data_IF_005655135257
#
_entry.id   IF_005655135257
#
_cell.length_a   1.000
_cell.length_b   1.000
_cell.length_c   1.000
_cell.angle_alpha   90.00
_cell.angle_beta   90.00
_cell.angle_gamma   90.00
#
_symmetry.space_group_name_H-M   'P 1'
#
loop_
_entity.id
_entity.type
_entity.pdbx_description
1 polymer ?
#
# COMPACT_ATOMS: atom_id res chain seq x y z
N UNK A 1 22.45 5.47 -0.49
CA UNK A 1 21.08 6.65 0.86
C UNK A 1 19.84 5.98 -0.47
N UNK A 2 19.22 5.73 0.38
CA UNK A 2 17.65 5.23 -0.42
C UNK A 2 16.98 6.97 -0.04
N UNK A 3 16.66 7.21 -1.35
CA UNK A 3 15.74 8.99 -1.43
C UNK A 3 14.66 8.18 -0.86
N UNK A 4 13.60 9.00 -0.46
CA UNK A 4 12.56 8.80 -0.15
C UNK A 4 11.29 9.70 -1.22
N UNK A 5 10.68 9.02 -1.64
CA UNK A 5 9.45 9.60 -2.33
C UNK A 5 8.52 10.74 -1.26
N UNK A 6 8.63 10.19 0.09
CA UNK A 6 7.07 10.27 0.59
C UNK A 6 7.84 11.66 1.78
N UNK A 7 8.45 12.77 1.42
CA UNK A 7 9.58 13.74 2.01
C UNK A 7 8.22 14.58 2.36
N UNK A 8 6.76 14.63 1.22
CA UNK A 8 6.22 15.52 1.25
C UNK A 8 5.02 15.08 2.25
N UNK A 9 4.84 13.93 1.99
CA UNK A 9 3.63 13.28 3.35
C UNK A 9 3.87 13.83 4.62
N UNK A 10 3.31 14.40 5.61
CA UNK A 10 3.08 14.60 7.25
C UNK A 10 3.32 13.46 7.36
N UNK A 11 4.18 13.21 8.54
CA UNK A 11 4.31 11.56 9.29
C UNK A 11 4.04 11.72 10.74
N UNK A 12 2.78 11.35 10.76
CA UNK A 12 2.15 10.77 11.87
C UNK A 12 2.36 9.60 12.87
N UNK A 13 2.81 9.49 14.00
CA UNK A 13 3.22 8.73 15.20
C UNK A 13 1.52 8.49 16.26
N UNK A 14 1.08 7.39 16.14
CA UNK A 14 0.38 6.99 17.49
C UNK A 14 1.04 5.57 17.99
N UNK A 15 1.01 6.42 19.32
CA UNK A 15 1.61 5.56 20.63
C UNK A 15 0.55 4.72 21.23
N UNK A 16 -1.03 3.99 20.76
CA UNK A 16 -1.75 3.33 21.11
C UNK A 16 -2.91 3.24 19.73
N UNK A 17 -4.04 3.48 20.32
CA UNK A 17 -5.22 2.99 19.27
C UNK A 17 -4.96 3.71 17.80
N UNK A 18 -5.03 2.97 16.64
CA UNK A 18 -5.32 3.50 15.52
C UNK A 18 -6.07 4.96 15.28
N UNK A 19 -5.60 5.77 14.70
CA UNK A 19 -7.04 6.71 13.89
C UNK A 19 -8.27 5.82 13.71
N UNK A 20 -9.55 7.16 13.58
CA UNK A 20 -10.38 6.43 13.48
C UNK A 20 -10.32 5.65 11.92
N UNK A 21 -11.58 4.39 11.66
CA UNK A 21 -11.46 3.80 10.75
C UNK A 21 -11.56 4.63 9.38
N UNK A 22 -12.21 5.41 9.10
CA UNK A 22 -12.51 5.85 7.75
C UNK A 22 -11.04 7.12 7.54
N UNK A 23 -10.11 7.98 8.58
CA UNK A 23 -8.89 7.84 8.49
C UNK A 23 -8.16 7.10 7.84
N UNK A 24 -7.93 5.98 8.35
CA UNK A 24 -6.90 4.96 7.82
C UNK A 24 -7.37 4.30 6.00
N UNK A 25 -8.76 4.48 6.04
CA UNK A 25 -9.59 4.06 4.76
C UNK A 25 -8.94 5.23 4.03
N UNK A 26 -9.09 6.55 3.84
CA UNK A 26 -8.78 7.75 2.92
C UNK A 26 -7.32 8.02 3.07
N UNK A 27 -6.18 7.16 3.81
CA UNK A 27 -4.78 6.91 4.07
C UNK A 27 -4.72 5.73 3.26
N UNK A 28 -4.78 4.78 3.26
CA UNK A 28 -4.80 3.46 1.71
C UNK A 28 -5.19 3.75 1.08
N UNK A 29 -6.32 4.56 0.82
CA UNK A 29 -6.96 5.33 -0.76
C UNK A 29 -5.86 5.97 -1.66
N UNK A 30 -5.55 6.75 -0.71
CA UNK A 30 -4.53 7.94 -1.17
C UNK A 30 -3.16 7.03 -1.43
N UNK A 31 -2.74 6.27 -0.70
CA UNK A 31 -1.44 5.69 -0.73
C UNK A 31 -1.36 4.58 -1.84
N UNK A 32 -3.13 4.17 -2.12
CA UNK A 32 -3.17 3.05 -3.41
C UNK A 32 -3.35 4.08 -4.52
N UNK A 33 -3.65 5.10 -4.73
CA UNK A 33 -3.95 6.25 -5.95
C UNK A 33 -2.75 6.90 -6.31
N UNK A 34 -1.47 7.27 -5.06
CA UNK A 34 -0.33 7.52 -5.69
C UNK A 34 0.90 6.85 -6.27
N UNK A 35 0.59 5.74 -5.66
CA UNK A 35 1.15 4.40 -6.72
C UNK A 35 0.45 3.12 -7.17
N UNK A 36 -0.56 3.57 -7.89
CA UNK A 36 -1.11 2.51 -8.87
C UNK A 36 -0.66 2.63 -10.31
N UNK A 37 0.17 3.59 -10.61
CA UNK A 37 0.58 4.09 -11.76
C UNK A 37 1.88 3.94 -11.74
N UNK A 38 2.64 3.34 -10.95
CA UNK A 38 3.94 3.21 -10.75
C UNK A 38 3.84 1.58 -12.14
N UNK A 39 4.61 1.65 -12.92
CA UNK A 39 4.72 0.38 -13.68
C UNK A 39 6.05 -0.69 -13.77
N UNK A 40 7.06 0.27 -12.98
CA UNK A 40 8.49 -0.43 -13.06
C UNK A 40 8.18 -1.89 -12.15
N UNK A 41 9.70 -2.78 -12.52
CA UNK A 41 9.95 -3.85 -11.89
C UNK A 41 9.66 -4.31 -13.48
N UNK A 42 9.64 -5.96 -13.03
CA UNK A 42 9.52 -6.76 -13.90
C UNK A 42 8.81 -8.04 -13.20
N UNK A 43 7.53 -8.85 -13.48
CA UNK A 43 6.89 -9.81 -12.81
C UNK A 43 8.09 -10.98 -13.03
N UNK A 44 8.11 -12.09 -11.91
CA UNK A 44 9.12 -12.90 -11.62
C UNK A 44 8.44 -14.13 -12.99
N UNK A 45 9.58 -14.29 -13.68
CA UNK A 45 8.86 -15.55 -14.48
C UNK A 45 9.79 -16.77 -14.74
N UNK A 46 10.75 -16.64 -13.89
CA UNK A 46 11.43 -18.17 -13.68
C UNK A 46 10.75 -19.45 -13.22
N UNK A 47 9.61 -18.92 -12.48
CA UNK A 47 8.98 -19.96 -11.68
C UNK A 47 7.52 -20.31 -12.68
N UNK A 48 6.65 -21.00 -13.41
CA UNK A 48 5.66 -20.64 -14.43
C UNK A 48 4.66 -20.15 -14.00
N UNK A 49 4.10 -20.13 -12.48
CA UNK A 49 2.67 -19.99 -12.31
C UNK A 49 2.88 -18.36 -11.71
N UNK A 50 3.98 -17.93 -11.35
CA UNK A 50 4.09 -16.30 -10.95
C UNK A 50 4.46 -15.18 -11.93
N UNK A 51 4.82 -15.85 -13.43
CA UNK A 51 4.76 -15.50 -14.75
C UNK A 51 3.33 -15.69 -15.49
N UNK A 52 1.89 -16.21 -14.52
CA UNK A 52 0.83 -15.56 -15.05
C UNK A 52 0.36 -14.37 -14.22
N UNK A 53 0.86 -14.13 -13.08
CA UNK A 53 0.38 -12.29 -12.75
C UNK A 53 0.46 -11.41 -13.54
N UNK A 54 -0.66 -10.24 -13.46
CA UNK A 54 -0.76 -9.09 -13.89
C UNK A 54 -0.34 -8.26 -13.60
N UNK A 55 1.25 -7.45 -14.28
CA UNK A 55 1.88 -6.50 -13.63
C UNK A 55 1.03 -5.44 -13.59
N UNK A 56 -0.34 -5.03 -13.85
CA UNK A 56 -1.15 -4.22 -13.12
C UNK A 56 -2.01 -4.33 -12.00
N UNK A 57 -1.88 -5.62 -11.38
CA UNK A 57 -2.48 -5.89 -10.06
C UNK A 57 -1.83 -4.91 -8.73
N UNK A 58 -2.16 -4.21 -8.37
CA UNK A 58 -1.37 -3.59 -7.42
C UNK A 58 -2.59 -3.33 -6.31
N UNK A 59 -2.44 -3.75 -4.97
CA UNK A 59 -2.95 -3.45 -3.89
C UNK A 59 -2.56 -3.28 -2.48
N UNK A 60 -3.32 -3.16 -1.95
CA UNK A 60 -2.94 -2.22 -0.13
C UNK A 60 -3.98 -2.39 0.75
N UNK A 61 -3.54 -2.80 1.92
CA UNK A 61 -4.02 -3.43 3.23
C UNK A 61 -3.48 -2.93 4.48
N UNK A 62 -4.32 -2.63 5.42
CA UNK A 62 -3.58 -2.46 6.57
C UNK A 62 -4.68 -3.07 7.69
N UNK A 63 -4.18 -3.98 8.40
CA UNK A 63 -5.11 -4.58 9.22
C UNK A 63 -4.89 -3.79 10.92
N UNK A 64 -5.55 -3.58 11.56
CA UNK A 64 -5.54 -3.50 13.15
C UNK A 64 -5.15 -4.30 14.27
N UNK A 65 -4.94 -4.04 15.11
CA UNK A 65 -3.82 -5.55 16.13
C UNK A 65 -6.02 -6.45 16.97
N UNK A 66 -7.20 -5.14 16.46
CA UNK A 66 -8.16 -5.37 16.62
C UNK A 66 -8.81 -5.62 15.90
N UNK A 67 -8.58 -6.50 14.41
CA UNK A 67 -8.90 -7.08 13.33
C UNK A 67 -9.95 -6.31 12.17
N UNK A 68 -9.58 -5.34 12.63
CA UNK A 68 -10.51 -3.73 11.56
C UNK A 68 -9.45 -3.27 10.28
N UNK A 69 -10.07 -3.72 9.55
CA UNK A 69 -9.23 -3.71 8.15
C UNK A 69 -9.58 -2.62 7.01
N UNK A 70 -8.71 -2.08 6.35
CA UNK A 70 -8.60 -0.71 5.64
C UNK A 70 -8.03 -1.30 4.35
N UNK A 71 -8.82 -1.62 2.70
CA UNK A 71 -8.01 -2.19 1.83
C UNK A 71 -8.69 -1.00 0.67
N UNK A 72 -7.46 -1.21 -0.31
CA UNK A 72 -7.75 -0.55 -1.89
C UNK A 72 -6.84 -1.33 -2.76
N UNK A 73 -7.62 -1.51 -3.68
CA UNK A 73 -7.22 -2.05 -5.08
C UNK A 73 -8.03 -3.03 -5.81
#
# INVERSE_FOLDING_TARGET
MFESDATDIPQLSSTGVLPEDEEIAELVRRAHERYSGDDEGVVADYIPILAQADPSWFGLTVVGVDGKAASAG
#
